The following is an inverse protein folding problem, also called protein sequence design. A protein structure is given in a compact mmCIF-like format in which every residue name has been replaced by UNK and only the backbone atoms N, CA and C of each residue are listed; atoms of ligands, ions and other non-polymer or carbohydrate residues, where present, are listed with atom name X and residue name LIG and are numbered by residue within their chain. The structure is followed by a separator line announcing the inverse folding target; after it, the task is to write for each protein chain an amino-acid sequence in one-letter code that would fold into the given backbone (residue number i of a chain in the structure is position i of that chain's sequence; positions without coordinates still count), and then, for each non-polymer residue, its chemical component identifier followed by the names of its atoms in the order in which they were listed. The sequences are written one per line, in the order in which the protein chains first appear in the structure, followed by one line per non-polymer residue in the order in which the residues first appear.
data_IF_794264110677
#
_entry.id   IF_794264110677
#
_cell.length_a   1.000
_cell.length_b   1.000
_cell.length_c   1.000
_cell.angle_alpha   90.00
_cell.angle_beta   90.00
_cell.angle_gamma   90.00
#
_symmetry.space_group_name_H-M   'P 1'
#
loop_
_entity.id
_entity.type
_entity.pdbx_description
1 polymer ?
2 non-polymer ?
3 non-polymer ?
4 water ?
#
# COMPACT_ATOMS: atom_id res chain seq x y z
N UNK A 1 8.60 15.98 7.84
CA UNK A 1 7.52 15.27 7.10
C UNK A 1 8.07 13.88 6.69
N UNK A 2 7.34 13.24 5.82
CA UNK A 2 7.42 11.82 5.69
C UNK A 2 8.29 11.29 4.56
N UNK A 3 8.73 12.17 3.67
CA UNK A 3 9.59 11.83 2.57
C UNK A 3 11.02 11.84 3.04
N UNK A 4 11.70 10.66 3.02
CA UNK A 4 13.14 10.67 3.36
C UNK A 4 13.98 11.58 2.43
N UNK A 5 14.95 12.21 3.05
CA UNK A 5 15.85 13.04 2.29
C UNK A 5 16.73 12.13 1.37
N UNK A 6 17.07 12.69 0.27
CA UNK A 6 17.69 11.97 -0.81
C UNK A 6 18.70 12.91 -1.47
N UNK A 7 19.89 12.41 -1.85
CA UNK A 7 20.72 13.28 -2.64
C UNK A 7 20.02 13.78 -3.93
N UNK A 8 20.60 14.80 -4.51
CA UNK A 8 19.91 15.28 -5.72
C UNK A 8 19.80 14.20 -6.83
N UNK A 9 18.70 14.19 -7.50
CA UNK A 9 18.46 13.11 -8.44
C UNK A 9 19.45 13.11 -9.59
N UNK A 10 19.94 11.93 -9.95
CA UNK A 10 21.01 11.80 -10.93
C UNK A 10 20.34 11.70 -12.39
N UNK A 11 20.70 12.66 -13.32
CA UNK A 11 20.04 12.67 -14.63
C UNK A 11 20.35 11.45 -15.43
N UNK A 12 21.54 10.90 -15.33
CA UNK A 12 21.84 9.68 -16.06
C UNK A 12 20.94 8.43 -15.69
N UNK A 13 20.57 8.32 -14.45
CA UNK A 13 19.68 7.29 -13.92
C UNK A 13 18.29 7.49 -14.53
N UNK A 14 17.89 8.77 -14.59
CA UNK A 14 16.65 9.13 -15.14
C UNK A 14 16.61 8.70 -16.60
N UNK A 15 17.67 8.97 -17.36
CA UNK A 15 17.75 8.58 -18.74
C UNK A 15 17.62 7.03 -18.84
N UNK A 16 18.33 6.31 -17.98
CA UNK A 16 18.28 4.84 -18.05
C UNK A 16 16.89 4.30 -17.71
N UNK A 17 16.21 4.96 -16.82
CA UNK A 17 14.83 4.52 -16.56
C UNK A 17 13.96 4.80 -17.78
N UNK A 18 14.14 5.97 -18.38
CA UNK A 18 13.38 6.21 -19.68
C UNK A 18 13.62 5.15 -20.69
N UNK A 19 14.87 4.82 -20.95
CA UNK A 19 15.18 3.80 -21.92
C UNK A 19 14.52 2.39 -21.58
N UNK A 20 14.49 2.08 -20.26
CA UNK A 20 13.87 0.88 -19.78
C UNK A 20 12.44 0.93 -20.14
N UNK A 21 11.77 1.99 -19.77
CA UNK A 21 10.31 2.08 -20.04
C UNK A 21 9.97 2.08 -21.55
N UNK A 22 10.79 2.78 -22.33
CA UNK A 22 10.65 2.71 -23.78
C UNK A 22 10.78 1.35 -24.35
N UNK A 23 11.56 0.51 -23.75
CA UNK A 23 11.72 -0.85 -24.28
C UNK A 23 10.52 -1.71 -23.92
N UNK A 24 9.60 -1.27 -23.06
CA UNK A 24 8.53 -2.11 -22.54
C UNK A 24 7.27 -1.74 -23.33
N UNK A 25 6.43 -2.71 -23.63
CA UNK A 25 5.01 -2.48 -24.07
C UNK A 25 3.88 -2.86 -23.08
N UNK A 26 4.26 -3.65 -22.08
CA UNK A 26 3.32 -4.32 -21.21
C UNK A 26 4.06 -4.29 -19.77
N UNK A 27 4.15 -3.11 -19.18
CA UNK A 27 4.84 -2.92 -17.94
C UNK A 27 4.04 -3.45 -16.75
N UNK A 28 4.69 -4.29 -15.90
CA UNK A 28 4.11 -4.75 -14.68
C UNK A 28 4.73 -3.87 -13.53
N UNK A 29 3.87 -3.24 -12.77
CA UNK A 29 4.30 -2.30 -11.77
C UNK A 29 3.95 -2.77 -10.39
N UNK A 30 4.88 -2.65 -9.46
CA UNK A 30 4.66 -2.92 -8.08
C UNK A 30 4.96 -1.62 -7.30
N UNK A 31 4.02 -1.21 -6.42
CA UNK A 31 4.27 -0.08 -5.51
C UNK A 31 4.14 -0.42 -4.04
N UNK A 32 4.90 0.32 -3.28
CA UNK A 32 4.77 0.33 -1.82
C UNK A 32 4.63 1.72 -1.26
N UNK A 33 4.87 1.80 0.03
CA UNK A 33 4.51 2.93 0.86
C UNK A 33 5.25 4.24 0.43
N UNK A 34 6.37 4.11 -0.27
CA UNK A 34 7.04 5.24 -0.76
C UNK A 34 6.33 6.02 -1.77
N UNK A 35 5.37 5.41 -2.49
CA UNK A 35 4.63 6.19 -3.46
C UNK A 35 3.58 7.11 -2.81
N UNK A 36 3.31 6.96 -1.50
CA UNK A 36 2.35 7.81 -0.83
C UNK A 36 2.93 8.77 0.27
N UNK A 37 4.28 8.73 0.53
CA UNK A 37 4.85 9.69 1.44
C UNK A 37 4.61 11.14 1.01
N UNK A 38 4.65 11.41 -0.28
CA UNK A 38 4.29 12.73 -0.88
C UNK A 38 2.88 13.05 -0.72
N UNK A 39 2.01 12.11 -0.34
CA UNK A 39 0.60 12.44 0.01
C UNK A 39 0.36 12.66 1.49
N UNK A 40 1.43 12.59 2.26
CA UNK A 40 1.35 12.78 3.69
C UNK A 40 1.11 11.49 4.47
N UNK A 41 1.32 10.31 3.86
CA UNK A 41 1.15 9.04 4.56
C UNK A 41 2.56 8.47 4.87
N UNK A 42 2.87 8.25 6.15
CA UNK A 42 4.28 7.86 6.40
C UNK A 42 4.56 6.39 5.91
N UNK A 43 5.80 6.13 5.60
CA UNK A 43 6.21 4.81 5.27
C UNK A 43 6.76 4.11 6.56
N UNK A 44 7.26 2.89 6.40
CA UNK A 44 7.60 2.08 7.56
C UNK A 44 9.12 2.00 7.80
N UNK A 45 9.89 1.96 6.71
CA UNK A 45 11.28 1.57 6.88
C UNK A 45 12.27 2.53 6.34
N UNK A 46 11.88 3.79 6.07
CA UNK A 46 12.87 4.75 5.51
C UNK A 46 13.79 5.11 6.65
N UNK A 47 15.06 5.07 6.37
CA UNK A 47 16.01 5.24 7.50
C UNK A 47 15.90 6.61 8.09
N UNK A 48 15.59 6.72 9.39
CA UNK A 48 15.52 8.07 10.03
C UNK A 48 14.13 8.65 9.97
N UNK A 49 13.20 8.06 9.23
CA UNK A 49 11.91 8.68 9.07
C UNK A 49 10.72 7.77 9.09
N UNK A 50 10.81 6.53 8.65
CA UNK A 50 9.65 5.59 8.66
C UNK A 50 9.19 5.22 10.00
N UNK A 51 7.94 4.83 10.06
CA UNK A 51 7.26 4.44 11.31
C UNK A 51 8.11 3.47 12.21
N UNK A 52 8.71 2.48 11.57
CA UNK A 52 9.51 1.46 12.36
C UNK A 52 10.92 1.91 12.64
N UNK A 53 11.41 2.83 11.87
CA UNK A 53 12.79 3.33 12.10
C UNK A 53 12.81 4.38 13.25
N UNK A 54 11.76 5.18 13.26
CA UNK A 54 11.79 6.43 14.03
C UNK A 54 10.82 6.48 15.21
N UNK A 55 9.84 5.56 15.29
CA UNK A 55 8.76 5.65 16.24
C UNK A 55 8.57 4.36 16.90
N UNK A 56 7.74 4.39 17.91
CA UNK A 56 7.39 3.21 18.69
C UNK A 56 6.26 2.40 18.08
N UNK A 57 5.90 2.66 16.82
CA UNK A 57 4.76 1.90 16.24
C UNK A 57 5.07 0.44 16.11
N UNK A 58 4.18 -0.45 16.61
CA UNK A 58 4.28 -1.90 16.37
C UNK A 58 3.05 -2.42 15.58
N UNK A 59 3.22 -3.04 14.44
CA UNK A 59 1.89 -3.54 13.93
C UNK A 59 1.15 -4.53 14.88
N UNK A 60 -0.16 -4.66 14.69
CA UNK A 60 -0.92 -5.61 15.52
C UNK A 60 -0.75 -6.99 14.86
N UNK A 61 -0.55 -8.06 15.66
CA UNK A 61 -0.54 -9.43 15.10
C UNK A 61 -2.03 -9.89 14.75
N UNK A 62 -2.22 -10.55 13.60
CA UNK A 62 -3.55 -11.12 13.27
C UNK A 62 -4.12 -12.00 14.36
N UNK A 63 -3.30 -12.95 14.86
CA UNK A 63 -3.77 -13.93 15.84
C UNK A 63 -4.21 -13.19 17.14
N UNK A 64 -3.52 -12.10 17.53
CA UNK A 64 -3.98 -11.37 18.72
C UNK A 64 -5.31 -10.67 18.45
N UNK A 65 -5.51 -10.09 17.27
CA UNK A 65 -6.77 -9.48 16.92
C UNK A 65 -7.88 -10.51 17.00
N UNK A 66 -7.65 -11.68 16.43
CA UNK A 66 -8.73 -12.71 16.31
C UNK A 66 -9.02 -13.33 17.71
N UNK A 67 -8.01 -13.40 18.58
CA UNK A 67 -8.18 -14.13 19.86
C UNK A 67 -8.51 -13.21 21.03
N UNK A 68 -8.36 -11.89 20.91
CA UNK A 68 -8.51 -11.04 22.09
C UNK A 68 -9.47 -9.86 21.82
N UNK A 69 -10.61 -9.91 22.48
CA UNK A 69 -11.57 -8.81 22.45
C UNK A 69 -10.95 -7.51 22.83
N UNK A 70 -10.05 -7.54 23.83
CA UNK A 70 -9.45 -6.26 24.28
C UNK A 70 -8.53 -5.71 23.20
N UNK A 71 -7.78 -6.56 22.51
CA UNK A 71 -6.91 -6.08 21.41
C UNK A 71 -7.72 -5.41 20.29
N UNK A 72 -8.86 -6.01 20.00
CA UNK A 72 -9.80 -5.46 19.01
C UNK A 72 -10.28 -4.14 19.44
N UNK A 73 -10.53 -3.96 20.74
CA UNK A 73 -10.97 -2.63 21.17
C UNK A 73 -9.92 -1.59 21.04
N UNK A 74 -8.66 -1.91 21.42
CA UNK A 74 -7.61 -0.96 21.29
C UNK A 74 -7.32 -0.56 19.83
N UNK A 75 -7.26 -1.54 18.97
CA UNK A 75 -7.14 -1.35 17.50
C UNK A 75 -8.18 -0.39 17.00
N UNK A 76 -9.43 -0.74 17.23
CA UNK A 76 -10.51 0.05 16.70
C UNK A 76 -10.68 1.39 17.23
N UNK A 77 -10.37 1.60 18.51
CA UNK A 77 -10.41 2.95 19.02
C UNK A 77 -9.38 3.87 18.35
N UNK A 78 -8.18 3.38 18.15
CA UNK A 78 -7.19 4.14 17.37
C UNK A 78 -7.55 4.36 15.89
N UNK A 79 -8.04 3.36 15.25
CA UNK A 79 -8.50 3.49 13.86
C UNK A 79 -9.66 4.51 13.73
N UNK A 80 -10.62 4.43 14.64
CA UNK A 80 -11.71 5.41 14.71
C UNK A 80 -11.26 6.87 14.81
N UNK A 81 -10.27 7.13 15.64
CA UNK A 81 -9.80 8.46 15.83
C UNK A 81 -9.09 8.97 14.59
N UNK A 82 -8.33 8.09 13.97
CA UNK A 82 -7.50 8.43 12.83
C UNK A 82 -8.26 8.48 11.49
N UNK A 83 -9.50 7.93 11.42
CA UNK A 83 -10.19 7.74 10.17
C UNK A 83 -10.46 9.07 9.37
N UNK A 84 -10.87 10.10 10.06
CA UNK A 84 -11.22 11.36 9.30
C UNK A 84 -10.01 11.92 8.54
N UNK A 85 -8.84 11.88 9.11
CA UNK A 85 -7.62 12.37 8.39
C UNK A 85 -7.11 11.32 7.43
N UNK A 86 -7.10 10.08 7.82
CA UNK A 86 -6.60 9.04 6.94
C UNK A 86 -7.38 8.95 5.65
N UNK A 87 -8.69 8.98 5.81
CA UNK A 87 -9.58 8.91 4.68
C UNK A 87 -9.54 10.15 3.73
N UNK A 88 -8.92 11.22 4.16
CA UNK A 88 -8.89 12.47 3.38
C UNK A 88 -7.59 12.67 2.54
N UNK A 89 -6.58 11.81 2.72
CA UNK A 89 -5.42 11.87 1.83
C UNK A 89 -5.77 11.74 0.33
N UNK A 90 -4.98 12.41 -0.51
CA UNK A 90 -5.16 12.48 -1.93
C UNK A 90 -4.01 11.87 -2.68
N UNK A 91 -4.29 11.37 -3.85
CA UNK A 91 -3.18 10.84 -4.68
C UNK A 91 -2.27 11.92 -5.10
N UNK A 92 -1.01 11.60 -5.39
CA UNK A 92 -0.03 12.60 -5.77
C UNK A 92 0.37 12.32 -7.22
N UNK A 93 1.31 13.14 -7.74
CA UNK A 93 1.57 13.12 -9.18
C UNK A 93 2.06 11.70 -9.58
N UNK A 94 2.73 10.97 -8.67
CA UNK A 94 3.15 9.60 -9.00
C UNK A 94 1.96 8.63 -9.33
N UNK A 95 0.94 8.65 -8.48
CA UNK A 95 -0.28 7.84 -8.72
C UNK A 95 -0.91 8.29 -10.06
N UNK A 96 -0.97 9.63 -10.30
CA UNK A 96 -1.62 10.18 -11.48
C UNK A 96 -0.91 9.80 -12.66
N UNK A 97 0.41 9.84 -12.61
CA UNK A 97 1.14 9.41 -13.82
C UNK A 97 1.06 7.94 -14.17
N UNK A 98 0.99 7.08 -13.14
CA UNK A 98 0.80 5.64 -13.41
C UNK A 98 -0.58 5.39 -13.99
N UNK A 99 -1.57 6.19 -13.60
CA UNK A 99 -2.86 6.03 -14.23
C UNK A 99 -2.82 6.51 -15.74
N UNK A 100 -2.09 7.56 -16.05
CA UNK A 100 -1.85 7.95 -17.44
C UNK A 100 -1.28 6.77 -18.23
N UNK A 101 -0.33 6.06 -17.65
CA UNK A 101 0.35 5.02 -18.37
C UNK A 101 -0.59 3.93 -18.66
N UNK A 102 -1.49 3.66 -17.74
CA UNK A 102 -2.51 2.69 -18.03
C UNK A 102 -3.45 3.17 -19.18
N UNK A 103 -3.92 4.44 -19.15
CA UNK A 103 -4.76 4.95 -20.20
C UNK A 103 -4.06 4.78 -21.58
N UNK A 104 -2.78 4.93 -21.66
CA UNK A 104 -2.10 4.82 -22.85
C UNK A 104 -1.83 3.40 -23.30
N UNK A 105 -2.27 2.39 -22.56
CA UNK A 105 -2.05 0.98 -22.88
C UNK A 105 -0.65 0.42 -22.65
N UNK A 106 0.18 1.14 -21.90
CA UNK A 106 1.57 0.72 -21.67
C UNK A 106 1.78 0.05 -20.30
N UNK A 107 0.84 0.25 -19.39
CA UNK A 107 0.93 -0.39 -18.02
C UNK A 107 0.00 -1.57 -18.14
N UNK A 108 0.58 -2.73 -18.06
CA UNK A 108 -0.13 -3.97 -18.12
C UNK A 108 -0.92 -4.31 -16.88
N UNK A 109 -0.31 -4.11 -15.72
CA UNK A 109 -1.02 -4.38 -14.44
C UNK A 109 -0.20 -3.74 -13.31
N UNK A 110 -0.88 -3.36 -12.27
CA UNK A 110 -0.21 -2.79 -11.13
C UNK A 110 -0.61 -3.56 -9.90
N UNK A 111 0.39 -3.90 -9.05
CA UNK A 111 0.05 -4.43 -7.74
C UNK A 111 0.57 -3.46 -6.71
N UNK A 112 -0.22 -3.13 -5.71
CA UNK A 112 0.22 -2.39 -4.59
C UNK A 112 0.20 -3.16 -3.31
N UNK A 113 1.19 -2.90 -2.44
CA UNK A 113 1.17 -3.26 -1.05
C UNK A 113 0.46 -2.29 -0.19
N UNK A 114 0.01 -1.13 -0.69
CA UNK A 114 -0.49 -0.08 0.15
C UNK A 114 -1.98 -0.28 0.42
N UNK A 115 -2.40 0.12 1.60
CA UNK A 115 -3.81 -0.01 2.02
C UNK A 115 -4.56 1.33 2.01
N UNK A 116 -4.00 2.38 1.43
CA UNK A 116 -4.50 3.69 1.49
C UNK A 116 -5.55 4.18 0.46
N UNK A 117 -5.93 3.34 -0.49
CA UNK A 117 -6.89 3.58 -1.54
C UNK A 117 -6.48 4.65 -2.56
N UNK A 118 -5.22 5.10 -2.54
CA UNK A 118 -4.88 6.22 -3.34
C UNK A 118 -4.83 5.83 -4.86
N UNK A 119 -4.39 4.63 -5.17
CA UNK A 119 -4.31 4.22 -6.57
C UNK A 119 -5.77 4.16 -7.10
N UNK A 120 -6.69 3.70 -6.26
CA UNK A 120 -8.10 3.68 -6.62
C UNK A 120 -8.64 5.11 -6.82
N UNK A 121 -8.38 5.97 -5.85
CA UNK A 121 -8.77 7.39 -6.02
C UNK A 121 -8.26 8.06 -7.22
N UNK A 122 -7.04 7.72 -7.64
CA UNK A 122 -6.45 8.22 -8.85
C UNK A 122 -7.07 7.67 -10.16
N UNK A 123 -7.68 6.48 -10.09
CA UNK A 123 -8.38 5.86 -11.18
C UNK A 123 -7.60 4.73 -11.84
N UNK A 124 -6.73 4.03 -11.10
CA UNK A 124 -6.05 2.88 -11.62
C UNK A 124 -7.03 1.69 -11.70
N UNK A 125 -7.36 1.20 -12.91
CA UNK A 125 -8.33 0.14 -13.02
C UNK A 125 -7.64 -1.24 -13.01
N UNK A 126 -6.42 -1.31 -13.54
CA UNK A 126 -5.76 -2.62 -13.71
C UNK A 126 -4.86 -2.82 -12.49
N UNK A 127 -5.56 -3.06 -11.42
CA UNK A 127 -5.01 -2.88 -10.04
C UNK A 127 -5.32 -4.11 -9.20
N UNK A 128 -4.34 -4.57 -8.45
CA UNK A 128 -4.55 -5.44 -7.32
C UNK A 128 -3.98 -4.88 -6.05
N UNK A 129 -4.85 -4.88 -5.08
CA UNK A 129 -4.47 -4.44 -3.69
C UNK A 129 -4.04 -5.59 -2.92
N UNK A 130 -2.74 -5.86 -2.95
CA UNK A 130 -2.16 -7.06 -2.39
C UNK A 130 -2.50 -7.29 -0.86
N UNK A 131 -2.46 -6.25 -0.11
CA UNK A 131 -2.71 -6.35 1.29
C UNK A 131 -4.11 -5.85 1.69
N UNK A 132 -5.01 -5.65 0.76
CA UNK A 132 -6.32 -5.07 1.08
C UNK A 132 -6.38 -3.56 1.09
N UNK A 133 -7.31 -3.04 1.89
CA UNK A 133 -7.54 -1.59 1.86
C UNK A 133 -8.28 -1.24 3.14
N UNK A 134 -7.82 -0.23 3.84
CA UNK A 134 -8.46 0.20 5.05
C UNK A 134 -9.84 0.79 4.81
N UNK A 135 -10.26 1.05 3.58
CA UNK A 135 -11.58 1.62 3.32
C UNK A 135 -12.66 0.54 3.27
N UNK A 136 -12.27 -0.72 3.43
CA UNK A 136 -13.17 -1.84 3.47
C UNK A 136 -13.10 -2.56 4.79
N UNK A 137 -14.24 -3.10 5.19
CA UNK A 137 -14.37 -3.84 6.42
C UNK A 137 -14.95 -5.18 6.10
N UNK A 138 -14.44 -6.20 6.74
CA UNK A 138 -14.98 -7.60 6.49
C UNK A 138 -15.38 -8.32 7.82
N UNK A 139 -16.52 -9.06 7.76
CA UNK A 139 -16.92 -9.82 8.91
C UNK A 139 -16.12 -11.21 8.94
N UNK A 140 -15.43 -11.51 10.03
CA UNK A 140 -14.75 -12.79 10.19
C UNK A 140 -15.66 -13.99 10.28
N UNK A 141 -16.91 -13.74 10.50
CA UNK A 141 -17.92 -14.77 10.61
C UNK A 141 -18.57 -15.11 9.28
N UNK A 142 -19.09 -14.13 8.53
CA UNK A 142 -19.80 -14.47 7.30
C UNK A 142 -19.12 -13.99 5.99
N UNK A 143 -17.97 -13.31 6.11
CA UNK A 143 -17.21 -12.72 5.03
C UNK A 143 -17.95 -11.60 4.28
N UNK A 144 -18.98 -10.94 4.85
CA UNK A 144 -19.61 -9.83 4.20
C UNK A 144 -18.66 -8.59 4.20
N UNK A 145 -18.56 -7.89 3.07
CA UNK A 145 -17.67 -6.76 2.94
C UNK A 145 -18.51 -5.48 2.95
N UNK A 146 -18.17 -4.53 3.84
CA UNK A 146 -18.83 -3.23 3.89
C UNK A 146 -17.85 -2.07 3.75
N UNK A 147 -18.36 -0.87 3.65
CA UNK A 147 -17.54 0.32 3.59
C UNK A 147 -17.10 0.82 5.02
N UNK A 148 -15.78 1.14 5.18
CA UNK A 148 -15.32 1.73 6.38
C UNK A 148 -16.05 3.02 6.72
N UNK A 149 -16.36 3.83 5.74
CA UNK A 149 -17.01 5.16 5.96
C UNK A 149 -18.34 4.93 6.66
N UNK A 150 -19.01 3.83 6.34
CA UNK A 150 -20.31 3.51 7.01
C UNK A 150 -20.17 3.06 8.47
N UNK A 151 -19.03 2.42 8.78
CA UNK A 151 -18.76 1.99 10.14
C UNK A 151 -18.59 3.20 11.15
N UNK A 152 -18.09 4.34 10.67
CA UNK A 152 -17.81 5.46 11.45
C UNK A 152 -19.03 5.96 12.13
N UNK A 153 -20.10 6.08 11.41
CA UNK A 153 -21.40 6.49 11.95
C UNK A 153 -21.83 5.57 13.10
N UNK A 154 -21.57 4.29 12.91
CA UNK A 154 -21.95 3.32 13.89
C UNK A 154 -21.08 3.42 15.15
N UNK A 155 -19.78 3.69 14.99
CA UNK A 155 -18.94 4.00 16.13
C UNK A 155 -19.41 5.20 16.97
N UNK A 156 -19.88 6.25 16.25
CA UNK A 156 -20.35 7.45 16.89
C UNK A 156 -21.62 7.19 17.78
N UNK A 157 -22.61 6.48 17.21
CA UNK A 157 -23.82 6.10 18.01
C UNK A 157 -23.54 5.16 19.19
N UNK A 158 -22.62 4.25 19.03
CA UNK A 158 -22.24 3.38 20.10
C UNK A 158 -21.36 4.02 21.16
N UNK A 159 -20.56 5.05 20.80
CA UNK A 159 -19.58 5.60 21.75
C UNK A 159 -19.75 7.08 21.70
N UNK A 160 -20.94 7.61 22.07
CA UNK A 160 -21.17 9.03 21.97
C UNK A 160 -20.28 9.83 22.90
N UNK A 161 -19.74 9.31 24.02
CA UNK A 161 -18.72 10.08 24.84
C UNK A 161 -17.38 10.29 24.17
N UNK A 162 -17.07 9.52 23.12
CA UNK A 162 -15.87 9.79 22.33
C UNK A 162 -16.07 10.90 21.26
N UNK A 163 -17.24 11.51 21.23
CA UNK A 163 -17.54 12.60 20.32
C UNK A 163 -18.05 13.88 21.04
N UNK A 164 -17.34 14.34 22.09
CA UNK A 164 -17.80 15.37 23.06
C UNK A 164 -16.88 16.60 23.10
N UNK A 177 -3.70 5.00 24.61
CA UNK A 177 -3.72 3.80 23.75
C UNK A 177 -3.95 2.41 24.49
N UNK A 178 -4.20 2.44 25.84
CA UNK A 178 -4.27 1.21 26.71
C UNK A 178 -5.67 0.73 27.05
N UNK A 179 -5.78 -0.48 27.61
CA UNK A 179 -7.12 -1.01 28.08
C UNK A 179 -7.92 -0.07 28.97
N UNK A 180 -7.26 0.64 29.90
CA UNK A 180 -8.00 1.51 30.82
C UNK A 180 -8.66 2.68 30.04
N UNK A 181 -7.90 3.35 29.17
CA UNK A 181 -8.45 4.49 28.38
C UNK A 181 -9.61 4.07 27.37
N UNK A 182 -9.70 2.78 27.09
CA UNK A 182 -10.64 2.18 26.13
C UNK A 182 -11.92 1.47 26.67
N UNK A 183 -11.93 1.14 27.98
CA UNK A 183 -13.15 0.77 28.78
C UNK A 183 -14.49 1.24 28.17
N UNK A 184 -14.73 2.57 28.02
CA UNK A 184 -16.03 3.11 27.40
C UNK A 184 -16.23 2.98 25.84
N UNK A 185 -15.36 2.10 25.24
CA UNK A 185 -15.24 1.91 23.78
C UNK A 185 -15.70 0.51 23.34
N UNK A 186 -16.80 0.54 22.62
CA UNK A 186 -17.38 -0.67 22.12
C UNK A 186 -17.40 -0.65 20.58
N UNK A 187 -17.15 -1.82 20.05
CA UNK A 187 -16.97 -2.05 18.73
C UNK A 187 -18.33 -2.55 18.11
N UNK A 188 -18.86 -1.89 17.06
CA UNK A 188 -20.02 -2.45 16.37
C UNK A 188 -19.80 -3.91 15.85
N UNK A 189 -20.82 -4.78 15.93
CA UNK A 189 -20.80 -6.17 15.44
C UNK A 189 -21.36 -6.17 13.98
N UNK A 190 -21.11 -7.24 13.24
CA UNK A 190 -21.63 -7.47 11.91
C UNK A 190 -23.17 -7.38 11.97
N UNK A 191 -23.77 -6.60 11.13
CA UNK A 191 -25.25 -6.50 11.12
C UNK A 191 -25.97 -7.65 10.42
N UNK A 192 -25.24 -8.55 9.77
CA UNK A 192 -25.86 -9.75 9.09
C UNK A 192 -25.82 -10.90 10.07
N UNK A 193 -24.76 -11.02 10.85
CA UNK A 193 -24.64 -12.25 11.67
C UNK A 193 -24.24 -12.00 13.09
N UNK A 194 -23.83 -10.79 13.43
CA UNK A 194 -23.38 -10.52 14.82
C UNK A 194 -21.94 -10.88 15.03
N UNK A 195 -21.19 -11.25 13.96
CA UNK A 195 -19.78 -11.62 14.07
C UNK A 195 -18.81 -10.39 14.19
N UNK A 196 -17.53 -10.69 14.21
CA UNK A 196 -16.48 -9.75 14.48
C UNK A 196 -16.08 -9.09 13.21
N UNK A 197 -16.06 -7.74 13.21
CA UNK A 197 -15.58 -6.99 12.09
C UNK A 197 -14.08 -6.73 12.16
N UNK A 198 -13.45 -6.63 11.00
CA UNK A 198 -11.96 -6.36 10.88
C UNK A 198 -11.76 -5.53 9.61
N UNK A 199 -10.86 -4.56 9.62
CA UNK A 199 -10.49 -3.91 8.37
C UNK A 199 -10.00 -4.99 7.40
N UNK A 200 -10.40 -4.89 6.15
CA UNK A 200 -10.07 -5.89 5.14
C UNK A 200 -8.64 -5.60 4.69
N UNK A 201 -7.73 -5.74 5.63
CA UNK A 201 -6.25 -5.59 5.39
C UNK A 201 -5.59 -6.82 5.95
N UNK A 202 -4.43 -7.15 5.42
CA UNK A 202 -3.63 -8.26 5.87
C UNK A 202 -2.77 -7.82 7.07
N UNK A 203 -3.25 -8.13 8.26
CA UNK A 203 -2.47 -7.92 9.51
C UNK A 203 -1.17 -8.78 9.52
N UNK A 204 -0.17 -8.36 10.27
CA UNK A 204 1.03 -9.19 10.52
C UNK A 204 0.67 -10.63 10.90
N UNK A 205 1.30 -11.58 10.27
CA UNK A 205 1.03 -13.01 10.44
C UNK A 205 -0.13 -13.59 9.69
N UNK A 206 -1.07 -12.77 9.15
CA UNK A 206 -2.09 -13.30 8.28
C UNK A 206 -1.33 -13.39 6.95
N UNK A 207 -1.86 -14.18 6.06
CA UNK A 207 -1.13 -14.35 4.74
C UNK A 207 -2.19 -13.92 3.66
N UNK A 208 -1.69 -13.50 2.50
CA UNK A 208 -2.57 -13.16 1.35
C UNK A 208 -3.14 -14.53 0.77
N UNK A 209 -4.43 -14.54 0.52
CA UNK A 209 -5.22 -15.62 -0.11
C UNK A 209 -4.46 -16.14 -1.33
N UNK A 210 -4.29 -17.44 -1.37
CA UNK A 210 -3.50 -18.08 -2.41
C UNK A 210 -4.07 -17.96 -3.84
N UNK A 211 -5.40 -17.90 -3.95
CA UNK A 211 -6.02 -17.70 -5.28
C UNK A 211 -5.81 -16.30 -5.79
N UNK A 212 -5.84 -15.36 -4.88
CA UNK A 212 -5.52 -13.96 -5.22
C UNK A 212 -4.08 -13.84 -5.70
N UNK A 213 -3.15 -14.42 -4.91
CA UNK A 213 -1.75 -14.44 -5.30
C UNK A 213 -1.60 -15.04 -6.66
N UNK A 214 -2.22 -16.18 -6.87
CA UNK A 214 -2.06 -16.90 -8.10
C UNK A 214 -2.59 -16.03 -9.30
N UNK A 215 -3.69 -15.30 -9.09
CA UNK A 215 -4.26 -14.43 -10.15
C UNK A 215 -3.29 -13.28 -10.51
N UNK A 216 -2.51 -12.80 -9.55
CA UNK A 216 -1.53 -11.76 -9.81
C UNK A 216 -0.37 -12.33 -10.58
N UNK A 217 0.13 -13.53 -10.25
CA UNK A 217 1.14 -14.13 -11.01
C UNK A 217 0.65 -14.35 -12.47
N UNK A 218 -0.61 -14.75 -12.63
CA UNK A 218 -1.14 -14.93 -14.00
C UNK A 218 -0.99 -13.58 -14.84
N UNK A 219 -1.29 -12.44 -14.22
CA UNK A 219 -1.05 -11.16 -14.94
C UNK A 219 0.40 -10.91 -15.29
N UNK A 220 1.35 -11.26 -14.40
CA UNK A 220 2.69 -11.25 -14.76
C UNK A 220 3.12 -11.98 -15.99
N UNK A 221 2.53 -13.12 -16.32
CA UNK A 221 3.01 -13.92 -17.41
C UNK A 221 3.00 -13.22 -18.74
N UNK A 222 2.18 -12.24 -18.93
CA UNK A 222 2.12 -11.51 -20.14
C UNK A 222 2.90 -10.20 -20.10
N UNK A 223 3.56 -9.83 -19.01
CA UNK A 223 4.25 -8.58 -18.97
C UNK A 223 5.56 -8.73 -19.73
N UNK A 224 6.21 -7.61 -20.02
CA UNK A 224 7.53 -7.66 -20.63
C UNK A 224 8.60 -6.97 -19.87
N UNK A 225 8.27 -6.43 -18.68
CA UNK A 225 9.18 -5.73 -17.85
C UNK A 225 8.48 -5.54 -16.50
N UNK A 226 9.29 -5.30 -15.49
CA UNK A 226 8.77 -4.91 -14.17
C UNK A 226 9.41 -3.68 -13.62
N UNK A 227 8.56 -2.80 -13.07
CA UNK A 227 8.98 -1.60 -12.37
C UNK A 227 8.51 -1.62 -10.91
N UNK A 228 9.41 -1.42 -9.96
CA UNK A 228 9.05 -1.35 -8.59
C UNK A 228 9.21 0.09 -8.16
N UNK A 229 8.19 0.68 -7.52
CA UNK A 229 8.23 2.07 -7.12
C UNK A 229 7.94 2.19 -5.64
N UNK A 230 8.90 2.72 -4.84
CA UNK A 230 8.55 3.00 -3.49
C UNK A 230 8.31 1.83 -2.55
N UNK A 231 9.12 0.78 -2.66
CA UNK A 231 9.12 -0.33 -1.66
C UNK A 231 10.58 -0.79 -1.38
N UNK A 232 10.82 -1.04 -0.12
CA UNK A 232 12.06 -1.61 0.36
C UNK A 232 12.13 -3.10 0.03
N UNK A 233 10.96 -3.70 -0.31
CA UNK A 233 10.81 -5.11 -0.56
C UNK A 233 11.37 -5.99 0.55
N UNK A 234 11.35 -5.51 1.78
CA UNK A 234 11.85 -6.28 2.89
C UNK A 234 10.81 -7.37 3.23
N UNK A 235 9.54 -7.06 3.02
CA UNK A 235 8.47 -8.01 3.25
C UNK A 235 8.35 -8.97 2.10
N UNK A 236 8.37 -10.25 2.41
CA UNK A 236 8.41 -11.32 1.43
C UNK A 236 7.17 -11.25 0.50
N UNK A 237 6.04 -10.90 1.10
CA UNK A 237 4.76 -10.72 0.38
C UNK A 237 4.93 -9.91 -0.89
N UNK A 238 5.71 -8.82 -0.86
CA UNK A 238 6.11 -8.10 -2.07
C UNK A 238 7.31 -8.62 -2.82
N UNK A 239 8.39 -8.97 -2.11
CA UNK A 239 9.64 -9.42 -2.79
C UNK A 239 9.42 -10.63 -3.69
N UNK A 240 8.43 -11.49 -3.34
CA UNK A 240 8.20 -12.66 -4.12
C UNK A 240 7.88 -12.31 -5.59
N UNK A 241 7.26 -11.16 -5.86
CA UNK A 241 6.91 -10.81 -7.20
C UNK A 241 8.16 -10.36 -8.00
N UNK A 242 9.17 -9.76 -7.38
CA UNK A 242 10.45 -9.49 -8.04
C UNK A 242 11.19 -10.82 -8.37
N UNK A 243 11.24 -11.75 -7.41
CA UNK A 243 11.73 -13.14 -7.68
C UNK A 243 11.05 -13.76 -8.91
N UNK A 244 9.74 -13.57 -9.00
CA UNK A 244 8.95 -14.12 -10.07
C UNK A 244 9.32 -13.48 -11.37
N UNK A 245 9.52 -12.14 -11.37
CA UNK A 245 9.99 -11.49 -12.58
C UNK A 245 11.31 -12.09 -13.09
N UNK A 246 12.22 -12.30 -12.17
CA UNK A 246 13.53 -12.82 -12.51
C UNK A 246 13.34 -14.25 -13.13
N UNK A 247 12.45 -15.04 -12.56
CA UNK A 247 12.16 -16.38 -13.15
C UNK A 247 11.55 -16.34 -14.55
N UNK A 248 10.86 -15.26 -14.83
CA UNK A 248 10.26 -15.03 -16.14
C UNK A 248 11.21 -14.38 -17.09
N UNK A 249 12.38 -14.08 -16.66
CA UNK A 249 13.40 -13.41 -17.47
C UNK A 249 12.98 -12.01 -17.86
N UNK A 250 12.24 -11.32 -16.99
CA UNK A 250 11.86 -9.92 -17.22
C UNK A 250 12.94 -8.99 -16.70
N UNK A 251 13.23 -7.90 -17.44
CA UNK A 251 14.05 -6.85 -16.95
C UNK A 251 13.27 -6.21 -15.78
N UNK A 252 14.02 -5.81 -14.78
CA UNK A 252 13.51 -5.15 -13.56
C UNK A 252 14.14 -3.79 -13.35
N UNK A 253 13.33 -2.78 -13.02
CA UNK A 253 13.83 -1.46 -12.70
C UNK A 253 13.20 -1.03 -11.37
N UNK A 254 13.89 -0.21 -10.65
CA UNK A 254 13.48 0.25 -9.29
C UNK A 254 13.60 1.77 -9.25
N UNK A 255 12.56 2.40 -8.73
CA UNK A 255 12.53 3.81 -8.44
C UNK A 255 12.21 3.96 -6.98
N UNK A 256 13.24 4.18 -6.21
CA UNK A 256 13.16 4.11 -4.74
C UNK A 256 14.31 4.87 -4.10
N UNK A 257 14.01 5.61 -3.05
CA UNK A 257 15.04 6.46 -2.41
C UNK A 257 15.93 5.50 -1.69
N UNK A 258 15.44 4.64 -0.81
CA UNK A 258 16.56 3.84 -0.15
C UNK A 258 16.99 2.54 -0.83
N UNK A 259 17.86 1.80 -0.16
CA UNK A 259 18.11 0.39 -0.67
C UNK A 259 16.86 -0.53 -0.69
N UNK A 260 16.87 -1.52 -1.57
CA UNK A 260 15.82 -2.50 -1.58
C UNK A 260 16.42 -3.87 -1.59
N UNK A 261 15.62 -4.80 -1.21
CA UNK A 261 15.99 -6.20 -1.24
C UNK A 261 16.22 -6.76 -2.66
N UNK A 262 15.65 -6.12 -3.67
CA UNK A 262 15.82 -6.50 -5.05
C UNK A 262 16.91 -5.73 -5.81
N UNK A 263 17.77 -4.95 -5.15
CA UNK A 263 18.74 -4.12 -5.87
C UNK A 263 19.66 -4.99 -6.68
N UNK A 264 19.90 -6.20 -6.19
CA UNK A 264 20.82 -7.10 -6.92
C UNK A 264 20.16 -7.65 -8.21
N UNK A 265 18.85 -7.61 -8.32
CA UNK A 265 18.11 -8.11 -9.53
C UNK A 265 17.81 -7.06 -10.58
N UNK A 266 18.00 -5.81 -10.25
CA UNK A 266 17.59 -4.73 -11.08
C UNK A 266 18.64 -4.38 -12.13
N UNK A 267 18.11 -4.09 -13.30
CA UNK A 267 18.93 -3.60 -14.37
C UNK A 267 19.20 -2.13 -14.19
N UNK A 268 18.23 -1.34 -13.68
CA UNK A 268 18.29 0.06 -13.55
C UNK A 268 17.71 0.45 -12.15
N UNK A 269 18.44 1.24 -11.40
CA UNK A 269 17.96 1.74 -10.15
C UNK A 269 18.07 3.30 -10.10
N UNK A 270 16.98 3.97 -9.74
CA UNK A 270 16.90 5.41 -9.67
C UNK A 270 16.59 5.72 -8.18
N UNK A 271 17.53 6.37 -7.47
CA UNK A 271 17.37 6.71 -6.10
C UNK A 271 16.88 8.10 -6.01
N UNK A 272 15.58 8.33 -6.02
CA UNK A 272 15.08 9.67 -6.21
C UNK A 272 13.59 9.64 -5.82
N UNK A 273 13.03 10.79 -5.51
CA UNK A 273 11.62 10.91 -5.11
C UNK A 273 10.80 10.51 -6.32
N UNK A 274 9.85 9.56 -6.18
CA UNK A 274 9.21 9.14 -7.34
C UNK A 274 8.38 10.26 -8.04
N UNK A 275 7.79 11.19 -7.28
CA UNK A 275 7.02 12.35 -7.86
C UNK A 275 7.87 13.36 -8.67
N UNK A 276 9.21 13.35 -8.45
CA UNK A 276 10.19 14.08 -9.28
C UNK A 276 10.52 13.37 -10.54
N UNK A 277 10.47 12.02 -10.59
CA UNK A 277 10.94 11.33 -11.77
C UNK A 277 9.80 10.90 -12.70
N UNK A 278 8.74 10.30 -12.17
CA UNK A 278 7.77 9.72 -13.05
C UNK A 278 7.15 10.72 -14.08
N UNK A 279 6.89 11.95 -13.64
CA UNK A 279 6.26 12.85 -14.58
C UNK A 279 7.13 13.03 -15.78
N UNK A 280 8.44 12.81 -15.69
CA UNK A 280 9.32 12.87 -16.86
C UNK A 280 9.41 11.76 -17.79
N UNK A 281 8.87 10.62 -17.43
CA UNK A 281 8.93 9.50 -18.30
C UNK A 281 7.81 9.61 -19.31
N UNK A 282 8.22 9.48 -20.58
CA UNK A 282 7.31 9.68 -21.68
C UNK A 282 6.93 8.34 -22.20
N UNK A 283 5.73 8.31 -22.75
CA UNK A 283 5.25 7.09 -23.41
C UNK A 283 5.38 7.18 -24.88
N UNK A 284 5.20 8.34 -25.46
CA UNK A 284 5.76 8.50 -26.83
C UNK A 284 7.30 8.77 -26.76
#
# INVERSE_FOLDING_TARGET
HMVPACPPPNPHQVEQLQDFVSQSQRLFVMTGAGISTESGIPDYRSEGVGLYSRTERRPIQHSEFVQSQAARRRYWARNFVGWPSFSSHEPNSAHVNLCKWERAGRLHWLVTQNVDALHTKAGQCRLSELHGCTHRVICLGCQTVTKRSELQERFLNLNPSWNEQAHGLAPDGDVFLTDEQVSDFQVPACTKCGGILKPQVTFFGDTVNRGFVFSIYEQMKQADAMLIVGSSLQVYSGYRFALNAKELHLPIAILNIGPTRADHLAKVKVSARCGDVLPHILLQDQ
#
